data_IF_448030795328
#
_entry.id   IF_448030795328
#
_cell.length_a   1.000
_cell.length_b   1.000
_cell.length_c   1.000
_cell.angle_alpha   90.00
_cell.angle_beta   90.00
_cell.angle_gamma   90.00
#
_symmetry.space_group_name_H-M   'P 1'
#
loop_
_entity.id
_entity.type
_entity.pdbx_description
1 polymer ?
#
# COMPACT_ATOMS: atom_id res chain seq x y z
N UNK A 1 -19.36 9.36 -2.67
CA UNK A 1 -18.12 8.02 -2.65
C UNK A 1 -18.34 7.79 -4.27
N UNK A 2 -16.66 7.39 -4.48
CA UNK A 2 -15.89 7.52 -5.44
C UNK A 2 -15.97 5.94 -5.93
N UNK A 3 -16.61 4.75 -4.97
CA UNK A 3 -16.36 3.63 -4.95
C UNK A 3 -14.85 2.64 -4.52
N UNK A 4 -13.91 3.16 -3.98
CA UNK A 4 -13.01 2.80 -3.82
C UNK A 4 -13.00 2.00 -2.54
N UNK A 5 -14.04 1.78 -2.23
CA UNK A 5 -14.33 0.76 -0.48
C UNK A 5 -14.66 1.15 0.32
N UNK A 6 -14.06 2.36 0.58
CA UNK A 6 -14.05 3.62 1.71
C UNK A 6 -15.38 4.89 2.02
N UNK A 7 -15.60 4.57 3.12
CA UNK A 7 -17.16 5.47 3.70
C UNK A 7 -16.58 6.40 3.39
N UNK A 8 -17.58 7.61 2.52
CA UNK A 8 -17.15 9.00 2.85
C UNK A 8 -16.82 9.70 3.90
N UNK A 9 -17.42 9.09 5.23
CA UNK A 9 -16.80 9.88 6.29
C UNK A 9 -15.66 9.32 6.93
N UNK A 10 -14.63 8.36 6.57
CA UNK A 10 -13.53 7.94 6.83
C UNK A 10 -12.62 8.20 5.65
N UNK A 11 -13.18 8.42 4.50
CA UNK A 11 -11.94 8.87 3.44
C UNK A 11 -11.31 9.92 3.18
N UNK A 12 -10.20 9.63 3.30
CA UNK A 12 -9.10 10.89 2.94
C UNK A 12 -9.06 11.35 1.31
N UNK A 13 -9.72 10.75 0.61
CA UNK A 13 -10.04 11.42 -0.57
C UNK A 13 -11.38 11.26 -0.67
N UNK A 14 -12.47 11.53 -0.54
CA UNK A 14 -14.01 11.34 -0.91
C UNK A 14 -14.35 10.95 -2.02
N UNK A 15 -13.59 11.87 -3.02
CA UNK A 15 -14.33 12.33 -4.36
C UNK A 15 -13.09 11.84 -6.06
N UNK A 16 -11.81 10.56 -4.84
CA UNK A 16 -11.11 9.96 -5.66
C UNK A 16 -10.75 8.50 -5.31
N UNK A 17 -10.87 7.76 -5.97
CA UNK A 17 -10.52 6.33 -5.85
C UNK A 17 -9.49 6.27 -5.49
N UNK A 18 -9.02 5.70 -3.50
CA UNK A 18 -7.86 5.38 -3.34
C UNK A 18 -7.91 4.23 -1.90
N UNK A 19 -8.29 3.07 -2.35
CA UNK A 19 -8.75 2.19 -1.65
C UNK A 19 -7.43 1.77 -0.57
N UNK A 20 -6.18 2.11 -0.84
CA UNK A 20 -4.95 1.90 -0.17
C UNK A 20 -4.96 2.87 1.17
N UNK A 21 -5.48 4.52 1.04
CA UNK A 21 -5.69 5.20 1.82
C UNK A 21 -4.51 5.92 2.08
N UNK A 22 -3.50 5.88 1.35
CA UNK A 22 -1.95 6.13 1.58
C UNK A 22 -2.32 8.07 1.79
N UNK A 23 -1.57 8.18 2.60
CA UNK A 23 -1.62 9.69 3.37
C UNK A 23 0.19 9.68 4.11
N UNK A 24 1.47 10.05 2.97
CA UNK A 24 2.60 10.18 3.69
C UNK A 24 3.03 10.89 4.38
N UNK A 25 2.28 12.44 4.70
CA UNK A 25 2.93 13.24 5.38
C UNK A 25 2.08 13.04 6.58
N UNK A 26 1.04 12.00 6.59
CA UNK A 26 -0.08 12.24 8.00
C UNK A 26 -1.15 13.50 8.33
N UNK A 27 -1.04 14.09 7.12
CA UNK A 27 -2.15 15.63 7.52
C UNK A 27 -3.40 15.17 7.58
N UNK A 28 -3.71 13.89 7.33
CA UNK A 28 -5.36 13.60 6.51
C UNK A 28 -5.92 13.67 5.65
N UNK A 29 -5.43 13.96 4.50
CA UNK A 29 -5.22 14.48 2.73
C UNK A 29 -4.65 12.95 2.16
N UNK A 30 -5.43 12.12 1.76
CA UNK A 30 -5.12 11.32 0.94
C UNK A 30 -3.68 11.93 -0.51
N UNK A 31 -3.05 10.95 -0.79
CA UNK A 31 -1.35 11.27 -1.42
C UNK A 31 -2.48 11.37 -2.85
N UNK A 32 -3.55 10.64 -3.50
CA UNK A 32 -4.12 10.95 -4.37
C UNK A 32 -4.45 12.31 -4.94
N UNK A 33 -5.19 12.42 -3.64
CA UNK A 33 -5.85 14.42 -3.61
C UNK A 33 -4.96 15.21 -2.80
N UNK A 34 -3.74 15.27 -2.36
CA UNK A 34 -2.75 16.44 -2.08
C UNK A 34 -1.90 16.71 -3.18
N UNK A 35 -1.85 17.90 -3.16
CA UNK A 35 -0.32 18.45 -4.21
C UNK A 35 0.63 18.37 -3.60
N UNK A 36 1.17 18.28 -2.63
CA UNK A 36 2.42 18.10 -1.65
C UNK A 36 2.38 16.86 -1.00
N UNK A 37 2.47 15.52 -1.51
CA UNK A 37 2.43 13.97 -0.16
C UNK A 37 3.09 14.39 0.85
N UNK A 38 4.77 14.79 0.85
CA UNK A 38 5.34 14.73 1.78
C UNK A 38 5.66 15.80 2.72
N UNK A 39 4.67 17.06 2.39
CA UNK A 39 4.24 18.78 2.90
C UNK A 39 5.93 19.20 3.02
N UNK A 40 6.98 19.26 2.01
CA UNK A 40 7.96 19.63 2.30
C UNK A 40 8.19 21.01 1.92
N UNK A 41 7.18 21.54 1.24
CA UNK A 41 6.95 23.27 0.68
C UNK A 41 6.98 22.84 -1.07
N UNK A 42 7.28 21.98 -1.38
CA UNK A 42 7.36 21.76 -3.09
C UNK A 42 6.40 21.28 -3.43
N UNK A 43 5.12 21.73 -4.24
CA UNK A 43 4.35 21.19 -4.94
C UNK A 43 4.42 19.37 -5.62
N UNK A 44 3.90 18.55 -6.00
CA UNK A 44 4.51 17.11 -6.65
C UNK A 44 4.83 17.28 -8.11
N UNK A 45 4.57 17.94 -8.39
CA UNK A 45 4.83 18.50 -10.12
C UNK A 45 6.24 19.18 -9.76
N UNK A 46 6.85 19.71 -9.12
CA UNK A 46 8.25 20.49 -8.94
C UNK A 46 8.82 19.58 -8.46
N UNK A 47 8.30 18.45 -7.59
CA UNK A 47 9.67 18.12 -6.56
C UNK A 47 10.11 16.70 -7.07
N UNK A 48 11.33 16.70 -7.25
CA UNK A 48 12.27 15.84 -6.97
C UNK A 48 12.56 14.33 -6.17
N UNK A 49 12.03 14.30 -4.83
CA UNK A 49 11.30 13.38 -4.71
C UNK A 49 10.15 13.31 -3.85
N UNK A 50 8.77 13.32 -4.22
CA UNK A 50 7.51 14.00 -4.08
C UNK A 50 6.78 12.61 -2.99
N UNK A 51 7.81 11.81 -2.45
CA UNK A 51 7.38 11.15 -1.35
C UNK A 51 8.34 11.55 -0.20
N UNK A 52 9.11 11.50 -0.07
CA UNK A 52 10.27 11.96 0.72
C UNK A 52 11.05 13.03 0.66
N UNK A 53 10.22 14.01 2.23
CA UNK A 53 10.85 15.36 2.66
C UNK A 53 12.00 15.56 2.20
N UNK A 54 12.40 16.51 1.68
CA UNK A 54 13.48 17.07 0.90
C UNK A 54 13.48 18.40 0.75
N UNK A 55 13.55 19.79 1.34
CA UNK A 55 12.76 20.89 1.15
C UNK A 55 14.04 21.74 0.38
N UNK A 56 15.47 20.84 0.19
CA UNK A 56 16.67 21.64 -0.25
C UNK A 56 16.43 21.06 -1.67
N UNK A 57 15.71 20.25 -2.48
CA UNK A 57 15.67 19.69 -3.81
C UNK A 57 17.11 19.29 -4.54
N UNK A 58 17.93 18.33 -3.38
CA UNK A 58 19.26 18.28 -3.88
C UNK A 58 19.40 17.17 -5.36
N UNK A 59 20.06 16.88 -6.16
CA UNK A 59 20.04 16.51 -7.22
C UNK A 59 21.44 16.88 -7.55
N UNK A 60 22.08 16.36 -7.19
CA UNK A 60 23.55 15.94 -7.62
C UNK A 60 24.11 15.70 -9.21
N UNK A 61 23.49 14.43 -9.54
CA UNK A 61 23.69 14.25 -11.10
C UNK A 61 23.08 14.50 -12.03
N UNK A 62 21.72 15.53 -11.41
CA UNK A 62 20.91 16.44 -12.21
C UNK A 62 19.85 15.03 -13.22
N UNK A 63 19.46 14.39 -12.64
CA UNK A 63 18.69 13.48 -13.68
C UNK A 63 16.83 13.93 -13.15
N UNK A 64 16.98 14.54 -12.58
CA UNK A 64 15.16 15.09 -12.37
C UNK A 64 14.70 13.76 -10.72
N UNK A 65 15.45 13.24 -10.63
CA UNK A 65 15.43 12.44 -9.22
C UNK A 65 16.23 13.19 -8.29
N UNK A 66 15.68 13.50 -7.11
CA UNK A 66 15.92 13.82 -6.14
C UNK A 66 17.52 13.05 -5.44
N UNK A 67 18.68 13.09 -4.15
CA UNK A 67 19.22 12.42 -3.72
C UNK A 67 18.74 11.72 -2.69
N UNK A 68 17.39 12.23 -1.66
CA UNK A 68 16.95 11.57 -0.92
C UNK A 68 16.54 10.30 -1.32
N UNK A 69 16.08 10.38 -2.35
CA UNK A 69 14.37 9.03 -2.56
C UNK A 69 15.29 8.41 -4.17
N UNK A 70 16.93 8.50 -4.19
CA UNK A 70 17.00 7.80 -5.57
C UNK A 70 16.98 6.19 -5.65
N UNK A 71 17.03 5.78 -4.46
CA UNK A 71 17.45 4.20 -4.84
C UNK A 71 15.56 3.62 -4.01
N UNK A 72 15.33 4.36 -3.24
CA UNK A 72 14.35 4.40 -2.25
C UNK A 72 13.41 5.41 -2.48
N UNK A 73 12.32 5.56 -2.91
CA UNK A 73 11.98 6.18 -4.11
C UNK A 73 10.26 6.82 -2.70
N UNK A 74 10.21 5.80 -1.88
CA UNK A 74 8.46 6.26 -0.87
C UNK A 74 9.52 5.89 0.55
N UNK A 75 10.97 5.95 0.78
CA UNK A 75 11.63 6.20 2.08
C UNK A 75 11.28 5.26 3.24
N UNK A 76 10.53 3.98 2.84
CA UNK A 76 10.64 2.80 3.55
C UNK A 76 11.37 2.00 4.16
N UNK A 77 12.76 2.00 3.71
CA UNK A 77 13.87 1.70 3.82
C UNK A 77 13.98 0.47 2.76
N UNK A 78 13.27 -0.15 1.64
CA UNK A 78 13.75 -1.06 0.94
C UNK A 78 14.10 -0.30 -0.69
N UNK A 79 15.21 -0.89 -0.93
CA UNK A 79 15.34 -0.37 -2.15
C UNK A 79 14.17 -0.70 -3.33
N UNK A 80 13.85 0.14 -4.82
CA UNK A 80 13.57 0.05 -5.77
C UNK A 80 13.45 -0.87 -6.50
N UNK A 81 14.18 -1.81 -6.24
CA UNK A 81 14.72 -3.07 -7.11
C UNK A 81 14.21 -4.33 -5.64
N UNK A 82 13.95 -4.16 -5.03
CA UNK A 82 14.08 -5.06 -3.95
C UNK A 82 11.93 -5.01 -3.41
N UNK A 83 11.77 -3.94 -3.94
CA UNK A 83 10.33 -3.40 -3.42
C UNK A 83 8.94 -4.13 -4.16
N UNK A 84 8.21 -4.60 -3.77
CA UNK A 84 6.69 -4.95 -4.53
C UNK A 84 5.68 -3.35 -4.93
N UNK A 85 5.67 -3.03 -4.30
CA UNK A 85 5.26 -1.51 -4.16
C UNK A 85 6.19 0.00 -3.88
N UNK A 86 7.01 -0.02 -4.81
CA UNK A 86 8.43 1.13 -4.73
C UNK A 86 8.00 2.80 -4.34
N UNK A 87 6.42 3.03 -4.79
CA UNK A 87 5.49 4.34 -4.59
C UNK A 87 4.73 4.21 -3.39
N UNK A 88 4.73 3.17 -2.12
CA UNK A 88 3.90 2.85 -1.83
C UNK A 88 4.87 2.60 0.05
N UNK A 89 5.42 3.21 1.01
CA UNK A 89 5.85 3.01 1.91
C UNK A 89 5.02 2.27 2.95
N UNK A 90 3.99 1.74 2.62
CA UNK A 90 3.08 0.64 3.78
C UNK A 90 3.69 -0.67 3.54
N UNK A 91 3.99 -1.11 1.99
CA UNK A 91 3.89 -2.06 1.69
C UNK A 91 5.18 -2.69 0.40
N UNK A 92 6.44 -3.16 1.24
CA UNK A 92 7.55 -3.68 0.69
C UNK A 92 7.45 -4.73 0.15
N UNK A 93 6.34 -6.03 0.66
CA UNK A 93 6.87 -7.32 0.33
C UNK A 93 5.27 -7.89 0.29
N UNK A 94 5.37 -8.96 -0.41
CA UNK A 94 4.14 -9.72 -0.91
C UNK A 94 4.43 -10.48 0.64
N UNK A 95 3.02 -10.19 1.46
CA UNK A 95 2.24 -11.15 2.83
C UNK A 95 1.68 -11.40 3.03
N UNK A 96 0.82 -12.74 2.75
CA UNK A 96 -0.18 -13.20 3.39
C UNK A 96 -0.27 -13.66 4.70
N UNK A 97 0.64 -13.45 5.62
CA UNK A 97 0.66 -13.87 7.21
C UNK A 97 -0.96 -13.46 7.72
N UNK A 98 -0.75 -12.25 7.68
CA UNK A 98 -2.17 -11.68 8.18
C UNK A 98 -3.49 -11.68 6.87
N UNK A 99 -4.10 -12.64 6.66
CA UNK A 99 -4.87 -12.89 6.15
C UNK A 99 -6.46 -12.75 6.94
N UNK A 100 -7.75 -12.35 6.17
CA UNK A 100 -9.17 -12.02 6.94
C UNK A 100 -9.75 -13.50 6.08
N UNK A 101 -10.15 -14.48 6.98
CA UNK A 101 -11.27 -14.80 5.70
C UNK A 101 -12.61 -14.78 6.16
N UNK A 102 -13.15 -15.15 5.24
CA UNK A 102 -14.44 -14.81 5.06
C UNK A 102 -15.90 -15.59 4.47
N UNK A 103 -16.12 -16.02 5.70
CA UNK A 103 -17.44 -17.16 5.32
C UNK A 103 -18.58 -17.01 4.86
N UNK A 104 -18.90 -17.35 3.49
CA UNK A 104 -19.83 -16.55 2.65
C UNK A 104 -21.07 -17.28 2.81
N UNK A 105 -21.10 -18.22 3.63
CA UNK A 105 -21.92 -19.45 3.82
C UNK A 105 -22.42 -19.84 5.56
N UNK A 106 -22.65 -18.49 5.84
CA UNK A 106 -22.52 -18.99 7.92
C UNK A 106 -23.21 -20.00 8.42
N UNK A 107 -24.58 -20.58 7.50
CA UNK A 107 -25.42 -20.76 8.15
C UNK A 107 -25.56 -22.52 7.49
N UNK A 108 -24.58 -22.48 6.05
CA UNK A 108 -24.45 -24.03 5.46
C UNK A 108 -23.76 -25.12 6.07
N UNK A 109 -24.10 -26.22 5.76
CA UNK A 109 -23.54 -27.30 6.45
C UNK A 109 -22.84 -28.10 5.30
N UNK A 110 -22.96 -28.32 4.21
CA UNK A 110 -22.98 -28.77 3.10
C UNK A 110 -21.45 -28.55 2.56
N UNK A 111 -20.43 -27.78 3.50
CA UNK A 111 -19.13 -27.95 2.92
C UNK A 111 -18.40 -27.22 4.56
N UNK A 112 -17.62 -28.00 4.66
CA UNK A 112 -16.40 -27.51 5.78
C UNK A 112 -15.61 -25.95 5.56
N UNK A 113 -15.64 -25.03 6.22
CA UNK A 113 -15.03 -23.93 5.73
C UNK A 113 -13.08 -24.72 5.58
N UNK A 114 -13.10 -23.44 4.95
CA UNK A 114 -11.47 -23.49 4.45
C UNK A 114 -10.19 -23.44 5.90
N UNK A 115 -9.30 -24.72 5.89
CA UNK A 115 -8.47 -24.25 6.69
C UNK A 115 -7.31 -23.43 5.66
N UNK A 116 -6.60 -22.60 5.66
CA UNK A 116 -5.73 -22.15 4.86
C UNK A 116 -4.09 -22.60 6.16
N UNK A 117 -3.28 -22.71 4.97
CA UNK A 117 -1.67 -22.77 5.76
C UNK A 117 -0.88 -22.10 4.76
N UNK A 118 0.05 -21.40 5.69
CA UNK A 118 0.92 -20.67 5.10
C UNK A 118 2.33 -20.96 5.05
N UNK A 119 3.03 -20.99 3.65
CA UNK A 119 4.21 -21.74 3.71
C UNK A 119 5.06 -20.84 2.57
N UNK A 120 6.62 -21.22 2.51
CA UNK A 120 7.69 -20.44 2.08
C UNK A 120 7.64 -19.14 2.00
N UNK A 121 8.08 -18.64 3.18
CA UNK A 121 8.54 -17.00 3.71
C UNK A 121 7.04 -16.22 3.08
N UNK A 122 5.87 -16.90 3.34
CA UNK A 122 4.46 -15.93 2.90
C UNK A 122 4.10 -15.64 1.60
N UNK A 123 4.76 -16.32 0.65
CA UNK A 123 3.99 -16.29 -0.65
C UNK A 123 3.27 -17.07 -0.84
N UNK A 124 2.78 -18.29 -0.22
CA UNK A 124 2.44 -19.51 -0.28
C UNK A 124 1.08 -19.73 0.63
N UNK A 125 0.25 -19.65 -0.04
CA UNK A 125 -1.22 -19.98 0.55
C UNK A 125 -2.25 -21.36 0.08
N UNK A 126 -2.22 -22.29 1.21
CA UNK A 126 -2.55 -23.61 0.75
C UNK A 126 -3.87 -23.79 1.41
N UNK A 127 -4.97 -24.20 0.71
CA UNK A 127 -6.07 -25.04 1.40
C UNK A 127 -5.93 -26.24 1.32
N UNK A 128 -6.00 -25.99 2.64
CA UNK A 128 -6.31 -27.92 3.17
C UNK A 128 -7.69 -28.44 3.72
N UNK A 129 -8.62 -28.90 2.12
CA UNK A 129 -9.62 -29.03 2.95
C UNK A 129 -9.60 -30.55 3.85
N UNK A 130 -10.00 -30.35 4.82
CA UNK A 130 -10.07 -31.50 5.62
C UNK A 130 -11.39 -32.67 4.92
N UNK A 131 -11.49 -33.84 4.88
CA UNK A 131 -12.77 -34.40 3.71
C UNK A 131 -13.91 -34.16 3.80
N UNK A 132 -14.56 -34.02 2.43
CA UNK A 132 -15.97 -34.59 2.02
C UNK A 132 -16.35 -35.74 2.98
N UNK A 133 -16.73 -36.31 4.02
CA UNK A 133 -17.44 -37.43 3.98
C UNK A 133 -19.22 -37.51 3.42
N UNK A 134 -18.89 -38.64 2.81
CA UNK A 134 -20.37 -38.86 1.83
C UNK A 134 -21.60 -38.72 2.48
#
# INVERSE_FOLDING_TARGET
SDFDGIQNNVDNCPDIPNSDQLDTDGDGKGDVCDNDKDNDGWPDSDDNCPLVHNPDQKDTNRTGVGDACKKDFDGDGKNDDEDVCPDNRMVYATDFRAYQTVVLDPEGDSQIDPHWVIYNQVCVMLLKNSGIWF
#
